data_IF_437884071521
#
_entry.id   IF_437884071521
#
_cell.length_a   1.000
_cell.length_b   1.000
_cell.length_c   1.000
_cell.angle_alpha   90.00
_cell.angle_beta   90.00
_cell.angle_gamma   90.00
#
_symmetry.space_group_name_H-M   'P 1'
#
loop_
_entity.id
_entity.type
_entity.pdbx_description
1 polymer ?
#
# COMPACT_ATOMS: atom_id res chain seq x y z
N UNK A 1 12.64 -23.12 1.89
CA UNK A 1 11.24 -21.80 1.21
C UNK A 1 10.36 -22.31 0.99
N UNK A 2 9.71 -22.49 0.88
CA UNK A 2 8.41 -23.43 0.88
C UNK A 2 7.28 -22.23 -0.10
N UNK A 3 5.91 -23.03 -0.70
CA UNK A 3 4.88 -22.00 -1.63
C UNK A 3 4.02 -21.14 -0.85
N UNK A 4 4.44 -21.17 0.34
CA UNK A 4 3.72 -20.15 1.22
C UNK A 4 4.58 -18.86 1.45
N UNK A 5 6.05 -19.18 1.89
CA UNK A 5 6.98 -17.96 1.88
C UNK A 5 7.23 -17.79 0.44
N UNK A 6 7.07 -18.56 -0.66
CA UNK A 6 7.20 -17.22 -1.98
C UNK A 6 5.69 -16.63 -2.35
N UNK A 7 4.74 -17.20 -1.80
CA UNK A 7 3.53 -16.36 -1.76
C UNK A 7 3.70 -14.93 -0.76
N UNK A 8 4.57 -15.08 -0.05
CA UNK A 8 4.66 -13.88 1.19
C UNK A 8 5.67 -13.19 0.40
N UNK A 9 6.33 -13.51 -0.13
CA UNK A 9 7.28 -12.63 -0.74
C UNK A 9 7.01 -11.63 -2.18
N UNK A 10 6.27 -12.81 -2.51
CA UNK A 10 5.83 -11.98 -3.89
C UNK A 10 4.19 -11.15 -3.67
N UNK A 11 4.00 -11.32 -2.54
CA UNK A 11 2.92 -10.17 -2.30
C UNK A 11 3.59 -8.77 -1.51
N UNK A 12 4.90 -9.33 -1.07
CA UNK A 12 5.61 -8.29 -0.57
C UNK A 12 6.16 -7.35 -1.64
N UNK A 13 6.68 -7.82 -2.65
CA UNK A 13 7.06 -7.40 -4.15
C UNK A 13 5.98 -6.43 -4.70
N UNK A 14 4.99 -7.21 -4.81
CA UNK A 14 4.08 -6.47 -5.65
C UNK A 14 3.67 -5.42 -4.77
N UNK A 15 3.27 -5.33 -3.69
CA UNK A 15 2.81 -4.32 -2.67
C UNK A 15 4.11 -2.90 -2.61
N UNK A 16 5.10 -3.89 -2.76
CA UNK A 16 5.99 -2.64 -2.48
C UNK A 16 6.42 -1.67 -4.10
N UNK A 17 6.30 -2.64 -5.27
CA UNK A 17 6.27 -2.14 -6.33
C UNK A 17 4.94 -0.99 -6.87
N UNK A 18 4.04 -1.35 -6.53
CA UNK A 18 2.44 -0.65 -6.41
C UNK A 18 2.51 0.55 -5.45
N UNK A 19 3.33 0.76 -4.30
CA UNK A 19 3.54 1.64 -3.48
C UNK A 19 4.35 2.80 -4.18
N UNK A 20 5.26 2.49 -4.92
CA UNK A 20 6.65 3.42 -5.39
C UNK A 20 5.60 3.84 -6.60
N UNK A 21 5.04 3.16 -7.47
CA UNK A 21 4.26 3.43 -8.45
C UNK A 21 3.15 4.74 -8.04
N UNK A 22 2.27 3.93 -7.70
CA UNK A 22 1.48 5.10 -6.72
C UNK A 22 1.88 6.59 -6.09
N UNK A 23 2.95 6.53 -4.88
CA UNK A 23 3.80 7.13 -4.34
C UNK A 23 3.83 8.61 -5.33
N UNK A 24 5.07 7.73 -6.81
CA UNK A 24 4.95 8.70 -8.18
C UNK A 24 3.84 9.60 -8.80
N UNK A 25 3.08 8.88 -8.68
CA UNK A 25 1.47 9.50 -9.52
C UNK A 25 0.82 10.06 -8.36
N UNK A 26 0.79 9.66 -6.95
CA UNK A 26 0.16 10.56 -5.92
C UNK A 26 1.11 12.45 -5.94
N UNK A 27 2.18 12.16 -5.62
CA UNK A 27 3.13 13.21 -6.41
C UNK A 27 2.87 14.16 -7.59
N UNK A 28 2.58 13.19 -8.04
CA UNK A 28 2.72 13.97 -9.72
C UNK A 28 1.06 14.87 -9.65
N UNK A 29 0.52 13.68 -9.75
CA UNK A 29 -1.51 13.92 -10.12
C UNK A 29 -1.73 14.75 -8.56
N UNK A 30 -2.06 14.53 -7.52
CA UNK A 30 -2.53 15.24 -6.50
C UNK A 30 -1.66 16.60 -5.82
N UNK A 31 -0.44 16.02 -5.20
CA UNK A 31 0.46 16.83 -4.65
C UNK A 31 0.70 18.35 -4.90
N UNK A 32 1.58 17.80 -6.29
CA UNK A 32 1.87 19.57 -7.36
C UNK A 32 0.55 20.09 -7.46
N UNK A 33 -0.51 19.82 -8.14
CA UNK A 33 -1.66 20.28 -8.61
C UNK A 33 -2.22 21.15 -7.08
N UNK A 34 -2.41 20.20 -5.93
CA UNK A 34 -2.75 20.72 -4.91
C UNK A 34 -2.06 22.06 -4.40
N UNK A 35 -0.83 21.67 -4.20
CA UNK A 35 0.36 22.92 -4.04
C UNK A 35 -0.17 23.94 -4.74
N UNK A 36 0.18 24.05 -6.46
CA UNK A 36 -0.19 24.83 -7.26
C UNK A 36 -1.71 25.94 -6.77
N UNK A 37 -3.02 25.58 -6.39
CA UNK A 37 -3.87 25.96 -6.16
C UNK A 37 -4.12 26.52 -4.82
N UNK A 38 -3.40 25.51 -3.86
CA UNK A 38 -3.72 26.14 -2.70
C UNK A 38 -2.58 27.04 -2.25
N UNK A 39 -1.55 27.29 -2.94
CA UNK A 39 -0.42 28.64 -2.87
C UNK A 39 -1.60 29.82 -3.34
N UNK A 40 -1.77 29.92 -4.13
CA UNK A 40 -3.06 30.92 -4.98
C UNK A 40 -4.25 31.49 -3.80
N UNK A 41 -4.50 30.48 -2.84
CA UNK A 41 -5.57 30.57 -2.27
C UNK A 41 -5.23 31.11 -0.46
N UNK A 42 -5.59 32.01 -0.08
CA UNK A 42 -5.44 33.24 1.02
C UNK A 42 -6.05 32.47 1.99
N UNK A 43 -7.38 31.99 1.94
CA UNK A 43 -8.58 31.33 2.73
C UNK A 43 -8.25 30.17 3.04
N UNK A 44 -7.30 29.13 2.41
CA UNK A 44 -7.25 28.02 2.82
C UNK A 44 -5.92 28.00 4.04
N UNK A 45 -6.67 27.11 4.98
CA UNK A 45 -6.00 27.20 6.04
C UNK A 45 -4.32 26.29 5.97
N UNK A 46 -3.24 27.46 6.82
CA UNK A 46 -1.93 26.50 6.59
C UNK A 46 -1.61 25.13 7.02
N UNK A 47 -2.24 24.34 7.79
CA UNK A 47 -2.90 23.61 8.62
C UNK A 47 -2.82 22.18 7.03
N UNK A 48 -3.77 22.62 6.43
CA UNK A 48 -4.04 21.98 5.20
C UNK A 48 -3.26 21.92 3.93
N UNK A 49 -2.89 23.11 4.08
CA UNK A 49 -1.31 23.10 2.98
C UNK A 49 0.06 22.15 3.77
N UNK A 50 -0.13 22.06 4.50
CA UNK A 50 0.93 20.92 5.48
C UNK A 50 0.16 19.16 5.20
N UNK A 51 -1.01 18.84 5.75
CA UNK A 51 -1.53 17.90 6.35
C UNK A 51 -1.83 16.85 4.78
N UNK A 52 -2.31 17.70 3.87
CA UNK A 52 -3.17 16.94 3.21
C UNK A 52 -1.71 16.24 2.06
N UNK A 53 -0.59 16.69 1.59
CA UNK A 53 0.60 15.77 1.14
C UNK A 53 0.77 14.52 2.09
N UNK A 54 0.99 15.00 2.98
CA UNK A 54 1.39 13.55 4.48
C UNK A 54 0.63 13.13 4.51
N UNK A 55 -0.60 13.24 4.26
CA UNK A 55 -1.95 12.05 4.34
C UNK A 55 -2.01 11.27 2.98
N UNK A 56 -1.70 11.92 2.12
CA UNK A 56 -1.56 11.32 0.88
C UNK A 56 -0.17 10.08 1.18
N UNK A 57 0.37 11.01 1.00
CA UNK A 57 1.58 9.71 0.83
C UNK A 57 1.90 8.58 1.98
N UNK A 58 0.83 9.02 3.12
CA UNK A 58 0.95 8.31 4.45
C UNK A 58 0.95 6.57 3.96
N UNK A 59 -0.55 6.70 3.01
CA UNK A 59 -0.57 5.06 2.25
C UNK A 59 0.71 4.53 1.55
N UNK A 60 1.50 5.23 0.84
CA UNK A 60 2.33 5.20 0.48
C UNK A 60 3.62 4.12 1.22
N UNK A 61 3.73 4.72 1.96
CA UNK A 61 4.83 4.74 3.23
C UNK A 61 4.07 3.36 3.91
N UNK A 62 2.75 3.27 4.35
CA UNK A 62 2.66 1.60 4.86
C UNK A 62 2.48 0.62 3.76
N UNK A 63 1.96 0.57 2.80
CA UNK A 63 2.39 -0.06 1.91
C UNK A 63 3.45 -0.55 1.58
N UNK A 64 4.69 0.21 1.26
CA UNK A 64 6.24 0.01 1.31
C UNK A 64 6.52 -1.12 2.18
N UNK A 65 6.05 -0.32 3.29
CA UNK A 65 6.90 -0.69 4.36
C UNK A 65 5.64 -1.85 4.63
N UNK A 66 5.35 -1.96 4.42
CA UNK A 66 4.47 -3.19 4.53
C UNK A 66 4.68 -4.31 3.68
N UNK A 67 5.08 -4.31 2.35
CA UNK A 67 5.89 -5.13 1.49
C UNK A 67 6.62 -5.48 1.75
N UNK A 68 7.88 -4.23 2.44
CA UNK A 68 9.71 -5.06 3.10
C UNK A 68 9.01 -5.95 3.98
N UNK A 69 8.15 -5.65 5.01
CA UNK A 69 7.88 -6.51 6.37
C UNK A 69 6.81 -8.17 5.82
N UNK A 70 6.25 -8.21 4.74
CA UNK A 70 5.78 -9.52 4.30
C UNK A 70 7.22 -9.92 3.77
N UNK A 71 8.09 -9.53 2.62
CA UNK A 71 9.76 -10.39 2.63
C UNK A 71 10.43 -10.39 3.80
N UNK A 72 10.48 -9.53 4.82
CA UNK A 72 11.10 -10.22 5.82
C UNK A 72 10.58 -11.53 6.49
N UNK A 73 9.26 -11.46 6.67
CA UNK A 73 8.62 -12.41 7.89
C UNK A 73 8.52 -13.39 7.21
N UNK A 74 8.80 -13.45 5.60
CA UNK A 74 9.01 -14.79 4.76
C UNK A 74 10.45 -15.55 5.25
N UNK A 75 11.50 -14.41 5.42
CA UNK A 75 12.92 -15.33 5.69
C UNK A 75 13.14 -15.36 6.84
N UNK A 76 12.65 -14.24 7.58
CA UNK A 76 13.46 -14.49 9.31
C UNK A 76 12.17 -14.51 10.37
N UNK A 77 11.22 -14.35 10.43
CA UNK A 77 10.21 -14.50 11.46
C UNK A 77 9.94 -15.79 11.49
N UNK A 78 9.55 -15.83 12.54
CA UNK A 78 8.96 -17.45 13.65
C UNK A 78 7.39 -17.54 12.81
N UNK A 79 7.08 -18.41 12.74
CA UNK A 79 5.66 -18.49 12.80
C UNK A 79 4.90 -18.06 13.35
N UNK A 80 4.95 -17.96 15.02
CA UNK A 80 3.88 -16.89 15.74
C UNK A 80 4.24 -15.72 15.13
N UNK A 81 4.87 -14.73 14.80
CA UNK A 81 5.23 -13.75 14.36
C UNK A 81 4.38 -13.11 13.17
N UNK A 82 4.78 -14.53 12.36
CA UNK A 82 4.49 -14.43 10.78
C UNK A 82 2.78 -14.28 10.52
N UNK A 83 2.06 -15.21 11.15
CA UNK A 83 0.23 -14.73 10.64
C UNK A 83 -0.06 -13.37 11.37
N UNK A 84 0.32 -12.68 12.41
CA UNK A 84 -0.33 -12.01 12.55
C UNK A 84 0.69 -10.38 11.84
N UNK A 85 1.74 -10.77 11.30
CA UNK A 85 2.26 -9.73 10.61
C UNK A 85 1.74 -9.78 9.21
N UNK A 86 1.55 -11.00 8.38
CA UNK A 86 0.61 -11.03 7.03
C UNK A 86 -0.58 -10.27 7.34
N UNK A 87 -1.58 -10.99 8.21
CA UNK A 87 -2.98 -10.19 8.60
C UNK A 87 -2.82 -8.76 8.61
N UNK A 88 -1.82 -7.97 9.16
CA UNK A 88 -1.54 -6.85 9.35
C UNK A 88 -1.78 -6.28 8.01
N UNK A 89 -0.47 -6.49 7.38
CA UNK A 89 -0.06 -6.18 5.41
C UNK A 89 -1.17 -6.30 4.86
N UNK A 90 -1.98 -7.55 4.89
CA UNK A 90 -2.90 -8.13 4.37
C UNK A 90 -4.07 -6.90 4.60
N UNK A 91 -4.53 -6.59 5.74
CA UNK A 91 -5.89 -5.61 6.20
C UNK A 91 -4.90 -3.64 5.00
N UNK A 92 -3.68 -3.73 5.52
CA UNK A 92 -3.21 -2.40 4.93
C UNK A 92 -3.29 -2.24 3.50
N UNK A 93 -3.20 -3.89 2.75
CA UNK A 93 -3.49 -3.74 1.15
C UNK A 93 -4.72 -4.16 1.09
N UNK A 94 -5.28 -4.47 1.39
CA UNK A 94 -7.26 -4.14 1.58
C UNK A 94 -7.68 -3.14 1.53
N UNK A 95 -7.04 -2.16 2.25
CA UNK A 95 -7.72 -0.84 2.32
C UNK A 95 -6.97 -0.19 1.06
N UNK A 96 -5.83 -0.58 0.82
CA UNK A 96 -5.75 -0.07 -0.18
C UNK A 96 -6.44 -0.31 -2.02
N UNK A 97 -6.58 -1.39 -1.69
CA UNK A 97 -7.48 -2.04 -3.20
C UNK A 97 -8.73 -1.46 -3.38
N UNK A 98 -9.56 -1.10 -1.75
CA UNK A 98 -10.67 -0.57 -1.76
C UNK A 98 -10.60 0.93 -2.14
N UNK A 99 -9.27 1.22 -1.84
CA UNK A 99 -9.39 2.82 -1.81
C UNK A 99 -8.77 3.24 -3.49
N UNK A 100 -8.23 2.38 -3.51
CA UNK A 100 -7.73 2.57 -5.63
C UNK A 100 -9.15 2.27 -6.34
N UNK A 101 -9.95 1.26 -5.69
CA UNK A 101 -11.55 1.11 -6.71
C UNK A 101 -12.25 2.24 -6.17
N UNK A 102 -12.46 2.53 -5.53
CA UNK A 102 -13.39 3.55 -5.25
C UNK A 102 -12.73 5.33 -5.73
N UNK A 103 -11.87 5.65 -5.70
CA UNK A 103 -11.20 6.44 -5.93
C UNK A 103 -10.54 6.50 -7.83
N UNK A 104 -10.52 5.08 -8.35
CA UNK A 104 -10.70 5.51 -10.15
C UNK A 104 -11.69 4.55 -10.68
N UNK A 105 -12.60 4.34 -9.74
CA UNK A 105 -14.27 3.94 -10.49
C UNK A 105 -14.44 3.08 -11.49
N UNK A 106 -13.07 2.42 -11.70
CA UNK A 106 -12.86 1.57 -12.84
C UNK A 106 -11.60 0.88 -12.78
N UNK A 107 -11.70 -0.32 -13.84
CA UNK A 107 -10.19 -1.01 -14.04
C UNK A 107 -8.97 -0.11 -13.99
N UNK A 108 -8.45 -0.02 -13.00
CA UNK A 108 -7.11 0.33 -12.41
C UNK A 108 -6.01 -0.68 -11.78
N UNK A 109 -5.23 -0.98 -12.22
CA UNK A 109 -3.70 -1.49 -12.34
C UNK A 109 -3.62 -1.78 -10.83
N UNK A 110 -3.66 -0.41 -10.20
CA UNK A 110 -3.51 -0.60 -8.87
C UNK A 110 -4.07 -0.80 -7.39
N UNK A 111 -5.45 -1.19 -8.02
CA UNK A 111 -6.11 -2.14 -6.94
C UNK A 111 -6.47 -3.41 -7.30
N UNK A 112 -6.13 -3.52 -8.87
CA UNK A 112 -5.48 -5.29 -9.18
C UNK A 112 -4.92 -5.70 -8.81
N UNK A 113 -3.52 -5.06 -8.60
CA UNK A 113 -2.60 -5.56 -8.07
C UNK A 113 -2.31 -5.97 -6.56
N UNK A 114 -2.99 -4.83 -5.92
CA UNK A 114 -3.29 -4.92 -4.41
C UNK A 114 -4.04 -6.06 -3.97
N UNK A 115 -5.31 -6.59 -4.76
CA UNK A 115 -6.02 -7.41 -4.50
C UNK A 115 -5.43 -8.79 -4.95
N UNK A 116 -4.54 -8.89 -5.85
CA UNK A 116 -4.17 -10.07 -5.74
C UNK A 116 -2.70 -10.31 -5.20
N UNK A 117 -2.04 -9.15 -4.20
CA UNK A 117 -1.48 -9.33 -3.00
C UNK A 117 -1.97 -10.30 -1.95
N UNK A 118 -3.55 -9.40 -1.41
CA UNK A 118 -4.35 -9.85 -0.54
C UNK A 118 -4.32 -11.09 -0.26
N UNK A 119 -4.28 -11.93 -1.82
CA UNK A 119 -4.96 -13.19 -2.15
C UNK A 119 -3.76 -14.14 -2.14
N UNK A 120 -2.16 -13.41 -2.52
CA UNK A 120 -1.30 -13.89 -1.95
C UNK A 120 -1.19 -14.42 -0.88
N UNK A 121 -1.17 -13.44 0.12
CA UNK A 121 -1.44 -13.66 1.39
C UNK A 121 -1.83 -14.73 2.67
N UNK A 122 -3.40 -14.17 1.65
CA UNK A 122 -4.27 -15.42 2.34
C UNK A 122 -4.27 -16.92 2.05
N UNK A 123 -3.54 -17.09 0.59
CA UNK A 123 -3.04 -18.34 0.41
C UNK A 123 -2.01 -18.87 1.16
N UNK A 124 -0.72 -17.86 1.90
CA UNK A 124 0.30 -18.09 2.38
C UNK A 124 -0.29 -18.34 4.28
N UNK A 125 -1.20 -18.28 4.12
CA UNK A 125 -1.88 -18.43 5.61
C UNK A 125 -2.97 -19.37 5.74
N UNK A 126 -3.02 -19.81 4.77
CA UNK A 126 -4.43 -21.07 4.33
C UNK A 126 -3.86 -22.36 5.68
N UNK A 127 -4.31 -22.72 6.28
CA UNK A 127 -4.48 -24.03 6.67
C UNK A 127 -4.35 -25.26 6.62
N UNK A 128 -3.38 -26.26 6.27
CA UNK A 128 -2.70 -27.43 5.51
C UNK A 128 -4.37 -28.55 5.82
#
# INVERSE_FOLDING_TARGET
>A
MDWHDAALILAGVIGGCVAVVHGVLVQRLMVRPLAKVTFSDRRTAAIIKRLAPMLLHFSTICWFLGGLVLIAAAIWFEPQARLPTALFVGCLFLCGAVGNFWGTRGRHPGWILMTAAVMLIAASVWPK
#
